data_IF_806387170611
#
_entry.id   IF_806387170611
#
_cell.length_a   1.000
_cell.length_b   1.000
_cell.length_c   1.000
_cell.angle_alpha   90.00
_cell.angle_beta   90.00
_cell.angle_gamma   90.00
#
_symmetry.space_group_name_H-M   'P 1'
#
loop_
_entity.id
_entity.type
_entity.pdbx_description
1 polymer ?
#
# COMPACT_ATOMS: atom_id res chain seq x y z
N UNK A 1 -11.06 12.43 6.68
CA UNK A 1 -9.81 11.46 7.37
C UNK A 1 -9.32 12.01 9.19
N UNK A 2 -9.28 10.94 9.96
CA UNK A 2 -8.32 11.41 10.80
C UNK A 2 -6.92 11.40 10.49
N UNK A 3 -6.37 13.11 10.79
CA UNK A 3 -4.49 12.78 10.54
C UNK A 3 -3.74 11.54 11.12
N UNK A 4 -2.90 11.56 10.37
CA UNK A 4 -1.70 10.28 10.37
C UNK A 4 -1.29 10.63 11.49
N UNK A 5 -1.15 11.82 11.84
CA UNK A 5 -0.17 12.71 13.28
C UNK A 5 -1.46 12.19 14.36
N UNK A 6 -2.60 12.07 14.22
CA UNK A 6 -3.37 11.42 15.27
C UNK A 6 -3.64 9.97 15.60
N UNK A 7 -2.93 9.23 14.52
CA UNK A 7 -2.86 7.85 15.46
C UNK A 7 -1.51 7.85 15.64
N UNK A 8 -0.54 8.30 15.58
CA UNK A 8 1.00 8.23 16.02
C UNK A 8 0.97 8.83 17.39
N UNK A 9 0.20 10.42 17.73
CA UNK A 9 0.00 11.30 19.42
C UNK A 9 -0.64 9.94 19.87
N UNK A 10 -1.03 9.23 19.79
CA UNK A 10 -2.10 8.75 20.68
C UNK A 10 -1.49 7.08 20.54
N UNK A 11 -0.10 6.54 20.39
CA UNK A 11 0.59 5.31 20.73
C UNK A 11 1.72 5.95 21.81
N UNK A 12 1.67 4.70 22.40
CA UNK A 12 2.59 4.13 22.94
C UNK A 12 3.82 4.01 22.74
N UNK A 13 4.03 4.44 21.76
CA UNK A 13 6.06 4.30 21.48
C UNK A 13 6.77 5.30 20.79
N UNK A 14 7.83 5.35 21.46
CA UNK A 14 9.00 6.58 21.25
C UNK A 14 8.71 7.16 19.71
N UNK A 15 9.38 8.27 19.85
CA UNK A 15 9.36 8.97 18.44
C UNK A 15 10.79 7.89 17.81
N UNK A 16 11.94 7.23 18.66
CA UNK A 16 12.70 6.82 18.30
C UNK A 16 12.21 5.58 17.47
N UNK A 17 11.50 4.61 18.41
CA UNK A 17 10.80 3.38 17.28
C UNK A 17 10.37 3.47 16.71
N UNK A 18 9.31 4.46 16.47
CA UNK A 18 8.06 4.92 14.93
C UNK A 18 9.50 5.26 13.90
N UNK A 19 10.29 6.07 14.26
CA UNK A 19 11.70 6.29 13.05
C UNK A 19 12.31 4.83 12.96
N UNK A 20 12.40 3.66 13.44
CA UNK A 20 12.84 2.66 12.88
C UNK A 20 11.51 2.21 12.46
N UNK A 21 10.99 2.20 12.42
CA UNK A 21 9.43 1.47 11.55
C UNK A 21 9.47 2.10 10.20
N UNK A 22 9.40 3.18 10.51
CA UNK A 22 9.75 3.72 8.73
C UNK A 22 10.88 3.14 8.68
N UNK A 23 12.58 3.21 8.61
CA UNK A 23 13.33 2.92 8.35
C UNK A 23 13.20 1.60 7.52
N UNK A 24 12.42 0.75 8.56
CA UNK A 24 12.68 -0.84 7.89
C UNK A 24 11.33 -0.54 6.91
N UNK A 25 10.28 0.15 7.01
CA UNK A 25 9.66 -0.24 5.97
C UNK A 25 10.00 0.29 4.84
N UNK A 26 10.98 1.55 4.56
CA UNK A 26 11.36 1.60 3.73
C UNK A 26 12.49 0.36 3.53
N UNK A 27 13.10 -0.23 3.65
CA UNK A 27 13.79 -1.88 3.18
C UNK A 27 13.07 -2.64 2.72
N UNK A 28 11.53 -2.26 2.32
CA UNK A 28 10.71 -3.47 2.19
C UNK A 28 10.50 -4.94 2.97
N UNK A 29 10.92 -4.51 4.69
CA UNK A 29 10.60 -5.49 5.61
C UNK A 29 9.05 -5.75 5.84
N UNK A 30 8.63 -6.68 5.48
CA UNK A 30 7.03 -7.39 6.32
C UNK A 30 6.62 -6.86 7.52
N UNK A 31 5.63 -7.13 8.14
CA UNK A 31 5.03 -6.28 9.50
C UNK A 31 5.67 -7.85 10.02
N UNK A 32 6.08 -8.57 10.14
CA UNK A 32 6.36 -10.15 10.87
C UNK A 32 7.85 -9.67 11.25
N UNK A 33 8.54 -9.40 9.90
CA UNK A 33 10.06 -9.12 10.40
C UNK A 33 10.59 -7.55 11.10
N UNK A 34 9.66 -6.61 10.64
CA UNK A 34 9.36 -5.45 11.42
C UNK A 34 8.88 -5.44 12.76
N UNK A 35 8.49 -6.38 13.31
CA UNK A 35 8.41 -6.84 14.75
C UNK A 35 9.14 -7.54 15.52
N UNK A 36 9.69 -8.42 14.97
CA UNK A 36 10.66 -9.19 15.52
C UNK A 36 12.27 -7.98 15.70
N UNK A 37 12.53 -7.24 14.48
CA UNK A 37 13.55 -6.40 14.88
C UNK A 37 13.26 -5.45 15.79
N UNK A 38 12.34 -5.11 15.72
CA UNK A 38 11.51 -3.84 16.52
C UNK A 38 11.69 -3.98 17.97
N UNK A 39 11.02 -5.64 18.46
CA UNK A 39 10.68 -5.74 19.25
C UNK A 39 9.67 -5.62 20.01
N UNK A 40 8.40 -5.35 18.85
CA UNK A 40 6.91 -4.75 19.47
C UNK A 40 6.08 -5.66 18.52
N UNK A 41 4.95 -5.54 19.36
CA UNK A 41 3.78 -6.54 18.79
C UNK A 41 3.35 -6.48 17.81
N UNK A 42 3.26 -7.14 16.56
CA UNK A 42 2.74 -7.52 15.66
C UNK A 42 1.97 -7.18 14.67
N UNK A 43 0.48 -6.50 16.00
CA UNK A 43 -0.78 -5.97 15.74
C UNK A 43 -0.14 -4.35 15.87
N UNK A 44 0.72 -4.01 17.17
CA UNK A 44 0.94 -2.70 16.68
C UNK A 44 1.88 -1.98 15.72
N UNK A 45 2.42 -2.94 14.95
CA UNK A 45 3.44 -2.70 13.56
C UNK A 45 2.31 -2.87 12.38
N UNK A 46 1.65 -3.61 12.30
CA UNK A 46 0.48 -3.82 11.13
C UNK A 46 -0.20 -2.47 11.21
N UNK A 47 -0.93 -1.69 12.67
CA UNK A 47 -1.27 -0.50 12.37
C UNK A 47 -0.32 0.77 11.58
N UNK A 48 1.02 0.72 11.81
CA UNK A 48 1.80 1.57 11.17
C UNK A 48 1.89 1.32 10.45
N UNK A 49 2.19 0.15 9.41
CA UNK A 49 2.38 -0.38 8.65
C UNK A 49 0.95 0.20 7.53
N UNK A 50 0.21 -0.01 8.04
CA UNK A 50 -1.12 0.15 7.46
C UNK A 50 -1.38 1.54 7.23
N UNK A 51 -0.82 2.47 8.06
CA UNK A 51 -0.96 3.80 8.21
C UNK A 51 -0.19 4.48 7.65
N UNK A 52 0.81 4.07 7.29
CA UNK A 52 1.88 4.89 6.57
C UNK A 52 1.62 4.10 4.49
N UNK A 53 0.81 3.04 4.58
CA UNK A 53 0.47 2.89 3.37
C UNK A 53 -0.52 3.87 2.83
N UNK A 54 -1.90 4.08 3.59
CA UNK A 54 -2.58 4.87 3.20
C UNK A 54 -2.00 6.12 3.41
N UNK A 55 -1.17 7.01 3.92
CA UNK A 55 -0.56 8.26 3.94
C UNK A 55 0.21 7.87 2.29
N UNK A 56 0.69 7.29 2.07
CA UNK A 56 1.86 6.82 0.67
C UNK A 56 0.29 7.13 -0.58
N UNK A 57 -0.84 6.28 -0.47
CA UNK A 57 -2.09 6.34 -1.39
C UNK A 57 -2.49 7.57 -0.93
N UNK A 58 -3.08 8.54 -0.09
CA UNK A 58 -3.06 9.55 -0.40
C UNK A 58 -2.24 10.66 -0.98
N UNK A 59 -1.29 10.78 -0.47
CA UNK A 59 -0.30 11.55 -0.93
C UNK A 59 -0.30 11.20 -3.09
N UNK A 60 -0.12 10.07 -3.51
CA UNK A 60 -0.48 9.71 -4.42
C UNK A 60 -1.65 10.56 -5.43
N UNK A 61 -2.58 10.20 -4.40
CA UNK A 61 -4.16 10.90 -5.32
C UNK A 61 -4.14 11.94 -5.17
N UNK A 62 -3.12 13.22 -4.38
CA UNK A 62 -3.07 14.28 -4.68
C UNK A 62 -2.37 14.73 -5.21
N UNK A 63 -1.50 13.94 -6.03
CA UNK A 63 -0.30 14.43 -7.15
C UNK A 63 -1.29 13.60 -8.69
N UNK A 64 -2.23 13.57 -8.80
CA UNK A 64 -3.51 13.40 -9.43
C UNK A 64 -4.24 14.31 -10.09
N UNK A 65 -4.49 14.54 -11.53
CA UNK A 65 -3.99 13.88 -12.82
C UNK A 65 -2.98 14.00 -13.22
N UNK A 66 -2.04 12.69 -13.55
CA UNK A 66 -0.77 13.34 -14.35
C UNK A 66 -0.98 13.32 -15.71
N UNK A 67 0.26 14.37 -16.31
CA UNK A 67 0.55 14.77 -17.27
C UNK A 67 1.37 14.76 -18.04
N UNK A 68 1.38 14.11 -19.47
CA UNK A 68 2.24 13.89 -19.98
C UNK A 68 2.02 12.26 -20.69
N UNK A 69 2.90 11.82 -21.19
CA UNK A 69 3.09 10.62 -21.29
C UNK A 69 3.48 9.46 -20.64
N UNK A 70 2.28 8.07 -20.39
CA UNK A 70 2.71 7.44 -19.95
C UNK A 70 2.49 5.74 -20.26
N UNK A 71 2.75 4.85 -19.51
CA UNK A 71 2.70 3.52 -20.04
C UNK A 71 1.84 3.43 -18.39
N UNK A 72 0.77 2.68 -19.35
CA UNK A 72 -0.05 1.65 -18.73
C UNK A 72 0.11 0.36 -18.89
N UNK A 73 -0.16 -0.46 -17.53
CA UNK A 73 0.02 -1.75 -17.12
C UNK A 73 -1.49 -2.16 -16.29
N UNK A 74 -1.72 -3.83 -16.65
CA UNK A 74 -2.72 -4.08 -16.08
C UNK A 74 -2.44 -5.71 -14.93
N UNK A 75 -2.78 -5.32 -13.80
CA UNK A 75 -2.98 -6.16 -12.03
C UNK A 75 -3.67 -7.24 -11.98
N UNK A 76 -3.80 -7.99 -11.87
CA UNK A 76 -5.14 -8.36 -11.07
C UNK A 76 -4.61 -9.63 -9.89
N UNK A 77 -5.10 -9.27 -8.91
CA UNK A 77 -5.11 -9.59 -7.60
C UNK A 77 -6.75 -9.64 -6.74
N UNK A 78 -6.34 -10.44 -5.84
CA UNK A 78 -7.54 -10.79 -5.03
C UNK A 78 -8.62 -12.20 -4.66
N UNK A 79 -8.01 -12.79 -6.10
CA UNK A 79 -8.84 -13.66 -6.18
C UNK A 79 -8.31 -14.94 -4.99
N UNK A 80 -9.37 -14.83 -4.42
CA UNK A 80 -9.17 -16.58 -3.75
C UNK A 80 -9.58 -17.92 -4.14
N UNK A 81 -8.76 -18.83 -4.22
CA UNK A 81 -8.45 -20.27 -5.01
C UNK A 81 -10.28 -20.10 -5.53
N UNK A 82 -10.51 -19.94 -6.52
CA UNK A 82 -12.11 -20.70 -7.24
C UNK A 82 -11.49 -21.48 -7.94
N UNK A 83 -12.51 -22.81 -7.91
CA UNK A 83 -12.17 -24.12 -8.63
C UNK A 83 -13.13 -23.65 -10.08
N UNK A 84 -12.65 -23.80 -10.99
CA UNK A 84 -13.24 -23.99 -12.66
C UNK A 84 -12.08 -22.41 -13.34
N UNK A 85 -12.91 -21.34 -13.59
CA UNK A 85 -11.92 -20.65 -14.57
C UNK A 85 -10.74 -20.02 -13.84
N UNK A 86 -9.35 -20.44 -14.32
CA UNK A 86 -8.09 -19.85 -13.62
C UNK A 86 -7.63 -18.33 -14.82
N UNK A 87 -6.66 -18.46 -14.14
CA UNK A 87 -6.38 -17.07 -15.05
C UNK A 87 -6.90 -15.61 -14.64
N UNK A 88 -6.25 -14.94 -15.84
CA UNK A 88 -6.99 -13.30 -15.81
C UNK A 88 -9.01 -13.57 -15.59
N UNK A 89 -9.10 -14.52 -16.13
CA UNK A 89 -10.68 -14.80 -15.86
C UNK A 89 -11.85 -15.12 -14.50
N UNK A 90 -10.48 -15.07 -13.90
CA UNK A 90 -11.20 -16.06 -12.40
C UNK A 90 -11.82 -14.98 -11.59
N UNK A 91 -13.47 -15.35 -11.46
CA UNK A 91 -14.32 -14.29 -10.77
C UNK A 91 -13.77 -13.97 -9.59
N UNK A 92 -14.20 -12.55 -8.94
CA UNK A 92 -13.73 -11.87 -7.61
C UNK A 92 -12.24 -11.60 -7.57
N UNK A 93 -11.34 -11.03 -9.12
CA UNK A 93 -10.35 -10.60 -8.93
C UNK A 93 -10.34 -9.21 -9.16
N UNK A 94 -9.73 -8.67 -8.50
CA UNK A 94 -9.87 -6.65 -8.62
C UNK A 94 -9.15 -6.47 -9.65
N UNK A 95 -9.26 -5.79 -10.58
CA UNK A 95 -8.71 -5.56 -11.60
C UNK A 95 -7.62 -4.10 -11.14
N UNK A 96 -6.62 -3.65 -11.35
CA UNK A 96 -5.52 -2.91 -11.21
C UNK A 96 -4.82 -2.21 -12.06
N UNK A 97 -5.22 -0.57 -12.49
CA UNK A 97 -4.53 -0.79 -13.38
C UNK A 97 -3.02 0.23 -12.65
N UNK A 98 -2.09 -0.04 -13.01
CA UNK A 98 -0.78 0.83 -12.93
C UNK A 98 -0.22 1.82 -14.14
N UNK A 99 -0.65 3.04 -13.97
CA UNK A 99 0.40 4.23 -14.56
C UNK A 99 1.45 4.75 -14.31
N UNK A 100 2.13 4.49 -15.09
CA UNK A 100 3.97 4.81 -14.96
C UNK A 100 4.29 5.49 -15.94
N UNK A 101 4.72 6.87 -15.38
CA UNK A 101 5.32 8.09 -16.32
C UNK A 101 6.79 7.41 -16.42
N UNK A 102 7.37 7.54 -17.27
CA UNK A 102 8.60 7.28 -17.40
C UNK A 102 9.82 8.75 -16.81
N UNK A 103 10.81 8.19 -16.02
CA UNK A 103 11.48 9.27 -15.31
C UNK A 103 10.36 10.18 -14.00
N UNK A 104 9.31 9.15 -13.77
CA UNK A 104 8.28 10.21 -12.61
C UNK A 104 7.75 8.88 -11.93
N UNK A 105 6.53 9.70 -11.43
CA UNK A 105 5.87 8.40 -10.01
C UNK A 105 5.28 7.66 -11.22
N UNK A 106 4.92 6.70 -10.12
CA UNK A 106 3.81 5.37 -10.37
C UNK A 106 2.60 5.54 -9.59
N UNK A 107 1.94 5.71 -10.32
CA UNK A 107 0.28 5.87 -9.76
C UNK A 107 -0.41 4.67 -10.17
N UNK A 108 -1.15 4.17 -9.36
CA UNK A 108 -2.15 2.90 -9.42
C UNK A 108 -3.85 3.64 -9.60
N UNK A 109 -4.69 2.97 -10.00
CA UNK A 109 -5.95 3.06 -9.74
C UNK A 109 -6.52 1.09 -9.78
N UNK A 110 -7.54 1.41 -8.90
CA UNK A 110 -8.60 0.44 -8.56
C UNK A 110 -9.88 0.72 -9.43
N UNK A 111 -9.97 0.50 -10.77
CA UNK A 111 -11.15 0.21 -11.69
C UNK A 111 -12.54 -0.52 -11.25
N UNK A 112 -13.48 0.44 -10.61
CA UNK A 112 -14.62 -0.20 -9.76
C UNK A 112 -15.48 -0.90 -10.93
N UNK A 113 -15.47 -0.75 -12.56
CA UNK A 113 -16.33 -1.55 -12.68
C UNK A 113 -15.63 -1.97 -14.06
N UNK A 114 -15.13 -3.68 -14.21
CA UNK A 114 -14.60 -3.58 -15.88
C UNK A 114 -15.20 -5.22 -15.89
N UNK A 115 -15.63 -4.73 -17.32
CA UNK A 115 -17.14 -5.64 -18.03
C UNK A 115 -15.99 -6.47 -18.81
#
# INVERSE_FOLDING_TARGET
MKPFTSKIVRSRISKAKFREIVRLFSYDLSATQIAQVTSLNRNTVNRYVRAIREMIAHHCDEQSPITGTVEIDESYFGARRVRGKRGRGARGKTIVFGIYKRNGSVYTQIVPNVS
#
